data_IF_679443840855
#
_entry.id   IF_679443840855
#
_cell.length_a   1.000
_cell.length_b   1.000
_cell.length_c   1.000
_cell.angle_alpha   90.00
_cell.angle_beta   90.00
_cell.angle_gamma   90.00
#
_symmetry.space_group_name_H-M   'P 1'
#
loop_
_entity.id
_entity.type
_entity.pdbx_description
1 polymer ?
#
# COMPACT_ATOMS: atom_id res chain seq x y z
N UNK A 1 -5.30 8.79 -10.75
CA UNK A 1 -6.40 8.77 -9.56
C UNK A 1 -5.46 9.56 -8.36
N UNK A 2 -6.41 9.83 -7.44
CA UNK A 2 -5.52 10.56 -6.23
C UNK A 2 -4.49 11.31 -6.86
N UNK A 3 -4.28 12.23 -8.04
CA UNK A 3 -3.92 13.50 -8.41
C UNK A 3 -4.73 14.52 -7.67
N UNK A 4 -5.55 14.41 -7.76
CA UNK A 4 -6.55 16.01 -7.04
C UNK A 4 -6.99 15.20 -5.80
N UNK A 5 -7.27 16.42 -4.67
CA UNK A 5 -7.92 16.74 -3.47
C UNK A 5 -9.39 15.85 -3.68
N UNK A 6 -9.68 15.95 -4.64
CA UNK A 6 -11.41 15.20 -4.67
C UNK A 6 -11.44 13.81 -4.72
N UNK A 7 -10.25 13.12 -5.20
CA UNK A 7 -9.87 11.82 -6.09
C UNK A 7 -9.89 10.90 -4.27
N UNK A 8 -9.22 11.91 -3.36
CA UNK A 8 -8.82 11.57 -1.71
C UNK A 8 -10.46 11.51 -1.39
N UNK A 9 -11.01 12.97 -0.96
CA UNK A 9 -12.28 12.92 -0.56
C UNK A 9 -13.59 12.01 -1.35
N UNK A 10 -13.39 11.24 -2.57
CA UNK A 10 -14.22 10.11 -2.90
C UNK A 10 -14.06 8.92 -2.12
N UNK A 11 -12.59 8.52 -1.93
CA UNK A 11 -12.27 7.89 -0.99
C UNK A 11 -12.29 7.46 0.46
N UNK A 12 -12.20 8.91 0.71
CA UNK A 12 -12.56 8.75 2.00
C UNK A 12 -13.71 8.68 2.55
N UNK A 13 -15.41 9.16 1.31
CA UNK A 13 -16.44 8.98 1.41
C UNK A 13 -17.04 7.38 1.55
N UNK A 14 -16.10 6.94 0.21
CA UNK A 14 -16.27 5.44 0.55
C UNK A 14 -15.97 4.52 1.35
N UNK A 15 -15.16 4.82 2.13
CA UNK A 15 -14.72 4.11 3.31
C UNK A 15 -15.63 5.26 4.58
N UNK A 16 -16.19 6.00 4.55
CA UNK A 16 -16.53 6.87 5.36
C UNK A 16 -15.53 7.08 6.42
N UNK A 17 -14.23 7.57 5.98
CA UNK A 17 -13.88 7.90 7.06
C UNK A 17 -13.68 9.51 7.11
N UNK A 18 -14.50 10.00 6.16
CA UNK A 18 -14.20 11.91 6.52
C UNK A 18 -14.93 12.02 7.59
N UNK A 19 -15.36 11.49 8.12
CA UNK A 19 -16.29 11.23 10.12
C UNK A 19 -14.93 11.92 10.84
N UNK A 20 -13.49 11.29 10.55
CA UNK A 20 -12.82 11.55 11.41
C UNK A 20 -11.38 12.09 10.98
N UNK A 21 -11.20 11.93 9.43
CA UNK A 21 -10.13 12.14 8.72
C UNK A 21 -10.67 13.40 7.52
N UNK A 22 -9.64 14.10 7.21
CA UNK A 22 -9.53 15.08 6.15
C UNK A 22 -8.28 15.20 4.92
N UNK A 23 -9.14 15.22 3.96
CA UNK A 23 -8.35 15.38 2.77
C UNK A 23 -8.22 16.93 2.89
N UNK A 24 -6.02 17.35 2.84
CA UNK A 24 -5.57 18.44 2.88
C UNK A 24 -4.55 18.41 1.59
N UNK A 25 -4.63 20.08 1.38
CA UNK A 25 -3.48 20.32 -0.18
C UNK A 25 -2.32 21.31 0.47
N UNK A 26 -1.61 21.27 2.23
CA UNK A 26 -0.96 21.78 2.78
C UNK A 26 0.18 21.55 1.87
N UNK A 27 0.71 20.65 0.85
CA UNK A 27 1.30 20.20 0.42
C UNK A 27 1.33 20.55 -0.94
N UNK A 28 0.63 21.34 -1.73
CA UNK A 28 0.27 21.61 -2.88
C UNK A 28 1.71 22.55 -3.38
N UNK A 29 2.18 22.00 -4.65
CA UNK A 29 3.38 22.27 -5.17
C UNK A 29 4.48 21.83 -4.34
N UNK A 30 4.26 20.71 -3.72
CA UNK A 30 5.73 20.00 -2.80
C UNK A 30 6.25 21.05 -1.47
N UNK A 31 5.72 21.79 -1.19
CA UNK A 31 5.91 22.80 -0.88
C UNK A 31 6.26 22.64 1.09
N UNK A 32 6.22 21.39 1.64
CA UNK A 32 6.52 20.72 2.83
C UNK A 32 7.18 19.71 2.78
N UNK A 33 7.23 18.90 1.73
CA UNK A 33 7.82 17.80 1.39
C UNK A 33 7.67 16.76 -0.15
N UNK A 34 9.23 16.88 -0.46
CA UNK A 34 9.23 16.12 -1.88
C UNK A 34 8.65 14.33 -1.96
N UNK A 35 9.12 14.24 -0.63
CA UNK A 35 8.20 12.87 -0.66
C UNK A 35 6.92 12.97 -0.26
N UNK A 36 6.15 13.78 0.35
CA UNK A 36 4.94 13.34 0.41
C UNK A 36 4.01 13.63 -1.05
N UNK A 37 2.77 13.05 -1.29
CA UNK A 37 2.12 13.72 -2.47
C UNK A 37 1.64 15.41 -2.69
N UNK A 38 1.22 15.48 -3.35
CA UNK A 38 0.73 17.17 -3.10
C UNK A 38 -0.69 17.12 -2.22
N UNK A 39 -1.58 15.96 -2.55
CA UNK A 39 -2.92 16.23 -1.12
C UNK A 39 -2.48 14.32 -0.73
N UNK A 40 -3.02 14.45 0.58
CA UNK A 40 -3.20 12.81 1.02
C UNK A 40 -4.11 13.44 2.40
N UNK A 41 -4.29 12.90 3.22
CA UNK A 41 -5.34 12.51 4.19
C UNK A 41 -4.53 12.38 5.93
N UNK A 42 -5.27 12.69 6.50
CA UNK A 42 -4.85 13.38 8.27
C UNK A 42 -6.42 13.09 8.90
N UNK A 43 -5.77 13.40 10.09
CA UNK A 43 -6.64 12.90 10.98
C UNK A 43 -7.41 14.79 11.42
N UNK A 44 -9.03 14.83 10.95
CA UNK A 44 -9.61 16.08 11.41
C UNK A 44 -8.90 16.69 12.31
N UNK A 45 -8.72 16.65 13.75
CA UNK A 45 -7.87 17.15 14.41
C UNK A 45 -6.78 18.13 14.44
N UNK A 46 -6.03 17.05 13.95
CA UNK A 46 -4.35 18.00 13.41
C UNK A 46 -4.40 19.36 13.02
N UNK A 47 -3.89 20.07 13.45
CA UNK A 47 -3.74 21.28 12.92
C UNK A 47 -2.61 21.29 11.43
N UNK A 48 -2.76 21.80 10.67
CA UNK A 48 -2.39 21.95 8.88
C UNK A 48 -0.35 22.36 8.95
N UNK A 49 -0.68 23.68 10.06
CA UNK A 49 0.42 24.20 10.83
C UNK A 49 1.59 22.79 11.25
N UNK A 50 0.80 21.88 11.73
CA UNK A 50 1.65 20.68 12.67
C UNK A 50 2.46 19.37 11.20
N UNK A 51 1.78 19.90 10.03
CA UNK A 51 2.49 18.86 9.05
C UNK A 51 3.74 19.69 8.53
N UNK A 52 4.19 21.10 8.53
CA UNK A 52 5.21 21.66 8.24
C UNK A 52 6.16 21.54 9.35
N UNK A 53 5.77 20.84 10.02
CA UNK A 53 6.64 21.24 11.16
C UNK A 53 7.55 19.73 10.78
N UNK A 54 8.97 19.46 10.49
CA UNK A 54 9.78 18.68 10.77
C UNK A 54 9.83 17.94 9.01
N UNK A 55 9.63 19.02 8.02
CA UNK A 55 9.19 18.37 6.47
C UNK A 55 8.63 17.28 6.41
N UNK A 56 7.32 17.39 7.46
CA UNK A 56 6.03 16.31 7.12
C UNK A 56 6.44 14.70 7.94
N UNK A 57 7.67 14.61 7.96
CA UNK A 57 8.17 13.51 8.98
C UNK A 57 6.71 13.32 10.56
N UNK A 58 6.57 12.37 10.98
CA UNK A 58 5.77 12.16 12.30
C UNK A 58 4.70 12.53 12.24
N UNK A 59 4.05 12.75 10.28
CA UNK A 59 2.67 13.25 10.43
C UNK A 59 1.87 11.70 10.27
N UNK A 60 0.87 11.60 10.75
CA UNK A 60 -0.08 10.05 10.53
C UNK A 60 -1.10 10.57 9.17
N UNK A 61 -0.84 10.02 7.86
CA UNK A 61 -1.55 9.73 6.84
C UNK A 61 -2.18 8.37 7.32
N UNK A 62 -3.50 8.74 6.39
CA UNK A 62 -4.51 7.84 6.53
C UNK A 62 -4.27 7.13 5.11
N UNK A 63 -4.28 5.75 5.97
CA UNK A 63 -4.12 4.53 4.66
C UNK A 63 -5.76 4.28 4.45
N UNK A 64 -6.56 3.77 5.41
CA UNK A 64 -8.25 3.32 5.11
C UNK A 64 -8.62 3.59 6.65
N UNK A 65 -10.10 3.37 6.12
CA UNK A 65 -10.89 3.36 7.11
C UNK A 65 -11.98 2.43 7.35
N UNK A 66 -11.98 1.37 8.09
CA UNK A 66 -12.43 0.11 8.47
C UNK A 66 -14.31 0.52 8.75
N UNK A 67 -15.50 -0.28 8.50
CA UNK A 67 -16.61 -0.31 8.49
C UNK A 67 -16.98 -0.20 10.62
N UNK A 68 -16.16 -0.19 10.97
CA UNK A 68 -16.20 0.03 13.03
C UNK A 68 -16.36 1.14 12.92
N UNK A 69 -15.37 1.97 12.36
CA UNK A 69 -14.74 2.86 12.31
C UNK A 69 -13.18 3.29 12.73
N UNK A 70 -12.84 1.68 13.14
CA UNK A 70 -11.18 1.88 12.90
C UNK A 70 -10.51 2.17 11.74
N UNK A 71 -9.07 2.84 11.69
CA UNK A 71 -8.30 3.69 10.81
C UNK A 71 -7.21 2.36 11.05
N UNK A 72 -6.64 2.45 9.32
CA UNK A 72 -5.30 2.15 9.27
C UNK A 72 -4.13 3.65 9.16
N UNK A 73 -3.08 3.88 9.91
CA UNK A 73 -2.34 4.76 9.36
C UNK A 73 -1.26 4.68 9.16
N UNK A 74 -0.41 5.27 8.41
CA UNK A 74 1.26 5.35 8.38
C UNK A 74 2.09 6.57 8.81
N UNK A 75 3.09 6.00 9.21
CA UNK A 75 3.94 7.52 9.90
C UNK A 75 5.26 7.07 9.43
N UNK A 76 5.97 8.59 9.07
CA UNK A 76 7.66 8.48 8.93
C UNK A 76 7.97 8.45 10.34
N UNK A 77 9.46 8.21 10.06
CA UNK A 77 10.02 8.48 12.01
C UNK A 77 10.64 9.56 11.86
N UNK A 78 10.43 10.31 12.90
CA UNK A 78 11.30 11.20 12.95
C UNK A 78 12.74 11.43 12.94
N UNK A 79 12.95 12.40 12.53
CA UNK A 79 14.63 12.06 12.17
C UNK A 79 15.38 11.85 13.53
N UNK A 80 16.79 11.31 13.49
CA UNK A 80 17.23 10.96 14.78
C UNK A 80 18.22 12.40 15.40
N UNK A 81 18.30 12.86 16.51
CA UNK A 81 18.62 14.08 17.20
C UNK A 81 19.30 13.47 17.97
N UNK A 82 20.52 14.42 18.03
CA UNK A 82 21.42 14.41 19.64
C UNK A 82 21.02 15.55 20.52
N UNK A 83 20.47 16.02 19.94
CA UNK A 83 20.19 17.64 21.19
C UNK A 83 18.80 16.93 21.70
N UNK A 84 18.90 17.04 23.24
CA UNK A 84 18.00 16.13 23.93
C UNK A 84 16.84 17.77 23.99
N UNK A 85 17.09 19.02 23.71
CA UNK A 85 16.27 19.92 23.43
C UNK A 85 15.49 19.52 21.95
N UNK A 86 15.80 18.94 20.59
CA UNK A 86 15.26 18.92 19.88
C UNK A 86 14.56 17.58 20.21
N UNK A 87 15.06 16.75 21.03
CA UNK A 87 14.10 15.46 21.54
C UNK A 87 12.90 15.54 22.31
N UNK A 88 13.12 16.38 23.11
CA UNK A 88 11.61 16.93 23.85
C UNK A 88 10.84 17.54 23.22
N UNK A 89 10.89 18.22 22.27
CA UNK A 89 10.24 19.02 21.38
C UNK A 89 9.52 17.67 20.41
N UNK A 90 10.22 16.97 19.60
CA UNK A 90 9.67 15.68 18.88
C UNK A 90 9.00 14.80 19.63
N UNK A 91 9.01 14.40 21.50
CA UNK A 91 8.20 13.81 22.04
C UNK A 91 7.26 14.60 21.95
N UNK A 92 7.17 15.82 22.81
CA UNK A 92 6.10 16.40 22.92
C UNK A 92 5.02 16.76 21.61
N UNK A 93 5.40 16.86 20.36
CA UNK A 93 4.77 16.92 18.98
C UNK A 93 4.21 15.20 18.84
N UNK A 94 5.09 14.22 19.03
CA UNK A 94 3.96 13.06 18.71
C UNK A 94 3.00 12.60 20.10
N UNK A 95 3.30 13.33 21.09
CA UNK A 95 2.43 12.72 22.11
C UNK A 95 1.12 13.31 21.80
N UNK A 96 1.19 14.70 21.13
CA UNK A 96 0.25 15.37 20.76
C UNK A 96 -0.74 14.49 19.26
N UNK A 97 0.46 14.51 18.48
CA UNK A 97 0.12 13.61 17.48
C UNK A 97 -1.03 12.14 18.05
N UNK A 98 -0.21 11.40 18.60
CA UNK A 98 -1.16 9.91 19.64
C UNK A 98 -2.58 10.76 20.64
N UNK A 99 -2.29 11.88 20.88
CA UNK A 99 -3.69 12.30 21.41
C UNK A 99 -4.90 12.43 20.32
N UNK A 100 -4.00 13.03 19.25
CA UNK A 100 -5.06 13.16 18.45
C UNK A 100 -5.88 11.54 17.44
N UNK A 101 -5.41 10.82 17.36
CA UNK A 101 -5.72 9.27 17.26
C UNK A 101 -6.36 9.23 18.16
N UNK A 102 -6.11 9.11 19.39
CA UNK A 102 -6.89 8.46 20.37
C UNK A 102 -8.31 9.17 20.61
N UNK A 103 -8.63 9.95 19.99
CA UNK A 103 -9.87 10.63 20.44
C UNK A 103 -10.99 9.12 20.13
N UNK A 104 -12.21 9.49 20.79
CA UNK A 104 -13.45 8.18 20.87
C UNK A 104 -13.95 8.51 19.39
N UNK A 105 -14.79 7.26 18.98
CA UNK A 105 -15.20 5.88 19.77
C UNK A 105 -14.26 4.93 20.14
N UNK A 106 -12.33 4.93 19.24
CA UNK A 106 -11.71 3.85 19.95
C UNK A 106 -10.35 4.68 20.62
N UNK A 107 -10.30 4.26 21.89
CA UNK A 107 -9.62 5.20 23.10
C UNK A 107 -8.00 4.77 22.44
N UNK A 108 -7.55 3.72 21.69
CA UNK A 108 -6.40 3.10 21.51
C UNK A 108 -6.00 3.09 20.37
N UNK A 109 -4.46 3.47 19.88
CA UNK A 109 -3.43 2.93 19.20
C UNK A 109 -2.67 2.21 18.64
N UNK A 110 -2.78 1.17 18.43
CA UNK A 110 -1.29 -0.09 18.14
C UNK A 110 -0.38 0.85 17.12
N UNK A 111 0.93 0.95 16.89
CA UNK A 111 2.09 1.30 17.06
C UNK A 111 2.58 -0.15 16.82
N UNK A 112 2.78 -0.25 14.87
CA UNK A 112 3.53 -1.09 14.93
C UNK A 112 4.58 -0.49 14.23
N UNK A 113 5.66 -0.73 14.73
CA UNK A 113 7.48 -0.14 14.11
C UNK A 113 7.92 -1.29 12.97
N UNK A 114 7.86 -1.43 11.56
CA UNK A 114 8.17 -2.16 10.50
C UNK A 114 9.98 -2.02 10.57
N UNK A 115 10.60 -1.00 10.94
CA UNK A 115 11.65 -0.74 11.04
C UNK A 115 12.35 -1.24 12.06
N UNK A 116 12.09 -1.69 13.31
CA UNK A 116 12.54 -2.81 13.85
C UNK A 116 12.23 -4.18 14.74
N UNK A 117 11.04 -4.35 14.28
CA UNK A 117 10.37 -5.63 14.66
C UNK A 117 10.00 -6.56 13.26
N UNK A 118 9.90 -6.31 11.88
CA UNK A 118 9.74 -6.97 11.37
C UNK A 118 10.82 -7.66 9.68
N UNK A 119 11.16 -6.77 8.84
CA UNK A 119 11.92 -7.13 7.51
C UNK A 119 12.64 -5.92 7.62
N UNK A 120 14.06 -6.33 7.11
CA UNK A 120 14.70 -5.58 6.30
C UNK A 120 14.95 -5.34 4.60
N UNK A 121 14.88 -4.52 4.20
CA UNK A 121 14.77 -4.35 2.90
C UNK A 121 16.34 -5.38 2.34
N UNK A 122 17.32 -5.41 3.13
CA UNK A 122 18.30 -6.36 3.11
C UNK A 122 18.20 -7.83 2.68
N UNK A 123 17.20 -8.08 4.06
CA UNK A 123 16.69 -9.30 4.09
C UNK A 123 15.87 -9.72 3.04
N UNK A 124 15.05 -8.90 2.31
CA UNK A 124 14.43 -8.97 1.39
C UNK A 124 14.89 -9.65 -0.20
N UNK A 125 15.89 -8.49 -0.27
CA UNK A 125 16.77 -8.39 -1.63
C UNK A 125 17.89 -9.79 -1.95
N UNK A 126 18.13 -9.84 -0.32
CA UNK A 126 19.20 -11.32 -0.24
C UNK A 126 18.25 -12.72 -0.34
N UNK A 127 17.17 -13.09 0.09
CA UNK A 127 15.96 -13.64 -0.09
C UNK A 127 15.67 -14.00 -1.78
N UNK A 128 15.34 -12.44 -2.21
CA UNK A 128 14.83 -12.96 -3.86
C UNK A 128 16.19 -13.22 -4.65
N UNK A 129 16.77 -12.78 -4.34
CA UNK A 129 18.67 -12.86 -5.20
C UNK A 129 18.91 -14.26 -5.24
N UNK A 130 18.84 -14.94 -3.98
CA UNK A 130 18.70 -16.73 -3.94
C UNK A 130 17.71 -17.21 -4.60
N UNK A 131 16.35 -16.99 -4.36
CA UNK A 131 15.06 -17.20 -5.12
C UNK A 131 15.15 -17.62 -6.71
N UNK A 132 15.79 -16.45 -6.99
CA UNK A 132 15.56 -16.05 -8.72
C UNK A 132 16.79 -16.88 -8.89
N UNK A 133 17.82 -17.33 -8.18
CA UNK A 133 18.66 -18.46 -8.88
C UNK A 133 18.70 -19.47 -9.29
N UNK A 134 17.77 -20.02 -8.39
CA UNK A 134 16.87 -21.18 -9.15
C UNK A 134 16.36 -21.62 -10.11
N UNK A 135 16.23 -20.44 -11.20
CA UNK A 135 15.54 -20.35 -12.02
C UNK A 135 16.58 -20.12 -13.46
N UNK A 136 17.71 -19.70 -12.86
CA UNK A 136 18.71 -19.49 -13.71
C UNK A 136 20.00 -20.41 -13.55
N UNK A 137 19.31 -21.57 -14.28
CA UNK A 137 20.53 -22.70 -14.82
C UNK A 137 20.74 -23.03 -15.85
N UNK A 138 21.80 -22.88 -16.79
CA UNK A 138 22.41 -22.66 -17.87
C UNK A 138 22.90 -24.45 -18.52
N UNK A 139 22.57 -24.99 -17.72
CA UNK A 139 22.98 -26.61 -18.15
C UNK A 139 21.71 -27.78 -17.69
N UNK A 140 22.28 -28.41 -18.62
CA UNK A 140 21.42 -29.97 -18.02
C UNK A 140 22.21 -30.53 -16.90
N UNK A 141 23.14 -30.49 -16.40
CA UNK A 141 23.75 -31.16 -15.21
C UNK A 141 23.70 -29.91 -13.60
N UNK A 142 23.42 -29.49 -14.42
CA UNK A 142 23.22 -28.08 -13.16
C UNK A 142 21.60 -28.18 -12.62
N UNK A 143 20.58 -28.35 -14.05
CA UNK A 143 19.52 -28.90 -13.09
C UNK A 143 18.95 -29.90 -12.67
N UNK A 144 19.83 -30.74 -12.93
CA UNK A 144 19.51 -31.93 -12.24
C UNK A 144 20.18 -32.30 -10.41
N UNK A 145 21.03 -31.56 -10.74
CA UNK A 145 21.46 -31.09 -9.10
C UNK A 145 21.18 -30.42 -8.10
N UNK A 146 20.41 -29.21 -9.30
CA UNK A 146 19.19 -28.19 -8.63
C UNK A 146 18.28 -29.25 -8.65
N UNK A 147 17.49 -29.76 -9.24
CA UNK A 147 16.29 -30.75 -8.63
C UNK A 147 15.93 -32.06 -7.75
N UNK A 148 17.10 -32.28 -7.48
CA UNK A 148 17.37 -33.08 -5.90
C UNK A 148 17.75 -32.57 -5.02
N UNK A 149 17.94 -31.16 -4.90
CA UNK A 149 17.92 -30.09 -4.28
C UNK A 149 16.81 -29.60 -3.90
N UNK A 150 15.56 -29.42 -4.62
CA UNK A 150 15.09 -28.26 -4.56
C UNK A 150 13.93 -27.53 -3.79
N UNK A 151 13.91 -28.48 -3.10
CA UNK A 151 13.20 -28.19 -1.62
C UNK A 151 13.97 -27.81 -0.41
N UNK A 152 15.43 -28.11 -0.35
CA UNK A 152 16.09 -27.35 0.31
C UNK A 152 16.75 -26.04 -0.04
N UNK A 153 17.06 -26.45 -1.20
CA UNK A 153 17.50 -24.52 -1.70
C UNK A 153 16.29 -23.59 -1.85
N UNK A 154 14.99 -24.26 -1.87
CA UNK A 154 14.05 -23.39 -2.21
C UNK A 154 13.73 -22.50 -0.53
N UNK A 155 13.78 -23.83 0.79
CA UNK A 155 13.85 -23.20 2.22
C UNK A 155 15.59 -22.60 2.34
N UNK A 156 16.05 -22.61 1.66
CA UNK A 156 17.49 -22.13 2.12
C UNK A 156 17.47 -20.66 1.46
N UNK A 157 16.34 -19.90 0.51
CA UNK A 157 16.49 -18.82 -0.13
C UNK A 157 15.80 -17.89 1.06
N UNK A 158 14.76 -18.62 1.78
CA UNK A 158 13.64 -17.61 3.12
C UNK A 158 12.57 -17.10 1.88
N UNK A 159 12.25 -16.82 0.57
CA UNK A 159 11.60 -16.18 -0.02
C UNK A 159 10.00 -16.76 0.44
N UNK A 160 9.80 -17.82 0.64
CA UNK A 160 8.23 -18.54 0.85
C UNK A 160 8.26 -17.37 2.33
N UNK A 161 9.24 -17.49 3.47
CA UNK A 161 9.08 -17.41 4.97
C UNK A 161 8.80 -16.16 4.87
N UNK A 162 9.96 -14.72 3.83
CA UNK A 162 9.62 -13.77 4.09
C UNK A 162 7.37 -13.28 4.01
N UNK A 163 6.99 -14.40 2.77
CA UNK A 163 5.67 -14.16 2.42
C UNK A 163 4.79 -14.31 3.33
N UNK A 164 5.04 -15.44 3.63
CA UNK A 164 4.56 -16.07 5.09
C UNK A 164 4.59 -14.99 6.38
N UNK A 165 5.57 -14.23 6.58
CA UNK A 165 6.05 -13.19 7.81
C UNK A 165 5.22 -12.05 7.11
N UNK A 166 4.63 -11.46 5.52
CA UNK A 166 3.82 -10.70 5.57
C UNK A 166 2.83 -10.60 5.41
N UNK A 167 2.20 -11.98 5.10
CA UNK A 167 0.66 -12.14 5.24
C UNK A 167 0.55 -12.25 6.47
N UNK A 168 1.35 -13.27 7.37
CA UNK A 168 1.05 -13.15 8.81
C UNK A 168 0.59 -11.97 9.88
N UNK A 169 2.02 -10.99 9.22
CA UNK A 169 1.73 -9.30 9.75
C UNK A 169 0.10 -8.30 9.67
N UNK A 170 -0.09 -9.06 8.31
CA UNK A 170 -1.31 -8.40 7.92
C UNK A 170 -2.66 -8.70 8.64
N UNK A 171 -2.63 -10.28 8.34
CA UNK A 171 -4.07 -10.96 9.25
C UNK A 171 -3.64 -10.41 11.26
N UNK A 172 -2.93 -10.63 11.47
CA UNK A 172 -2.52 -9.89 12.98
C UNK A 172 -3.04 -8.26 12.98
N UNK A 173 -2.97 -7.87 11.97
CA UNK A 173 -3.06 -6.08 12.10
C UNK A 173 -4.81 -5.86 11.56
N UNK A 174 -5.57 -7.05 11.22
CA UNK A 174 -6.71 -7.14 10.45
C UNK A 174 -7.36 -7.71 11.71
N UNK A 175 -6.98 -8.43 12.54
CA UNK A 175 -7.70 -9.04 14.21
C UNK A 175 -7.71 -7.85 14.56
N UNK A 176 -6.44 -7.18 15.00
CA UNK A 176 -6.63 -5.79 15.87
C UNK A 176 -7.60 -5.09 15.42
N UNK A 177 -7.82 -4.77 14.16
CA UNK A 177 -8.78 -3.42 13.76
C UNK A 177 -9.97 -4.15 13.77
N UNK A 178 -10.66 -5.41 13.54
CA UNK A 178 -11.94 -5.98 13.47
C UNK A 178 -11.97 -6.53 14.87
N UNK A 179 -11.83 -7.46 15.55
CA UNK A 179 -11.66 -7.62 16.67
C UNK A 179 -11.85 -7.12 17.82
N UNK A 180 -10.59 -6.31 17.91
CA UNK A 180 -10.44 -5.48 18.92
C UNK A 180 -10.82 -4.04 19.28
N UNK A 181 -11.51 -3.64 17.50
CA UNK A 181 -11.86 -2.22 17.29
C UNK A 181 -10.74 -1.15 17.80
N UNK A 182 -9.14 -1.49 17.30
CA UNK A 182 -8.16 -0.75 17.35
C UNK A 182 -7.83 0.39 16.37
N UNK A 183 -7.49 1.35 16.48
CA UNK A 183 -6.82 1.76 15.16
C UNK A 183 -4.66 1.27 15.18
N UNK A 184 -4.18 1.21 13.90
CA UNK A 184 -3.43 0.99 13.69
C UNK A 184 -2.56 2.09 13.22
N UNK A 185 -1.09 2.16 13.63
CA UNK A 185 -0.24 3.11 12.77
C UNK A 185 0.97 2.26 12.33
N UNK A 186 1.25 2.28 11.17
CA UNK A 186 2.33 1.72 10.72
C UNK A 186 3.43 2.61 10.63
N UNK A 187 4.10 2.27 11.20
CA UNK A 187 5.71 3.45 11.76
C UNK A 187 7.02 2.71 10.61
N UNK A 188 7.75 3.60 9.98
CA UNK A 188 8.82 3.19 8.73
C UNK A 188 9.55 4.16 9.07
N UNK A 189 10.61 4.70 8.87
CA UNK A 189 11.43 5.56 8.11
C UNK A 189 11.07 6.37 7.60
N UNK A 190 10.60 5.67 6.50
CA UNK A 190 10.04 7.03 5.23
C UNK A 190 8.81 6.50 5.14
N UNK A 191 8.07 5.51 5.44
CA UNK A 191 6.66 5.42 5.42
C UNK A 191 6.16 4.90 3.70
N UNK A 192 7.30 4.55 3.32
CA UNK A 192 7.04 3.98 1.99
C UNK A 192 7.42 2.18 1.57
N UNK A 193 8.03 1.71 1.71
CA UNK A 193 7.81 0.35 1.33
C UNK A 193 7.43 -0.82 2.28
N UNK A 194 7.52 -0.92 3.54
CA UNK A 194 7.08 -1.70 4.23
C UNK A 194 5.24 -1.55 4.75
N UNK A 195 5.31 -0.04 4.52
CA UNK A 195 4.07 0.33 5.18
C UNK A 195 3.25 0.13 4.43
N UNK A 196 3.82 0.24 2.79
CA UNK A 196 2.91 0.34 1.61
C UNK A 196 2.52 -1.18 1.41
N UNK A 197 3.33 -2.25 1.51
CA UNK A 197 2.86 -3.78 1.47
C UNK A 197 2.13 -3.74 2.39
N UNK A 198 2.13 -3.61 4.00
CA UNK A 198 1.66 -4.33 4.93
C UNK A 198 0.20 -3.43 4.25
N UNK A 199 0.08 -1.85 4.70
CA UNK A 199 -1.37 -1.64 4.18
C UNK A 199 -2.05 -1.91 2.92
N UNK A 200 -1.89 -2.60 1.92
CA UNK A 200 -1.87 -2.50 0.88
C UNK A 200 -2.82 -4.21 1.24
N UNK A 201 -1.97 -5.19 1.79
CA UNK A 201 -2.37 -6.15 2.40
C UNK A 201 -3.49 -6.30 3.38
N UNK A 202 -3.57 -5.92 4.06
CA UNK A 202 -4.63 -5.49 5.06
C UNK A 202 -5.66 -4.32 4.27
N UNK A 203 -5.65 -3.77 3.67
CA UNK A 203 -7.11 -3.21 2.84
C UNK A 203 -7.40 -4.28 1.80
N UNK A 204 -6.73 -4.92 1.13
CA UNK A 204 -7.21 -6.53 0.43
C UNK A 204 -8.27 -7.83 1.24
N UNK A 205 -7.71 -7.88 2.34
CA UNK A 205 -7.90 -8.62 3.34
C UNK A 205 -9.84 -8.41 3.74
N UNK A 206 -9.68 -7.26 4.11
CA UNK A 206 -11.01 -6.17 4.66
C UNK A 206 -11.99 -5.40 3.72
N UNK A 207 -11.74 -5.13 2.76
CA UNK A 207 -12.08 -4.07 1.71
C UNK A 207 -12.69 -5.23 0.64
N UNK A 208 -13.78 -5.72 0.39
CA UNK A 208 -14.34 -5.87 -0.77
C UNK A 208 -13.85 -5.46 -2.49
N UNK A 209 -13.80 -3.91 -2.06
CA UNK A 209 -13.66 -2.92 -3.26
C UNK A 209 -12.34 -3.17 -3.95
N UNK A 210 -11.11 -3.09 -2.84
CA UNK A 210 -9.77 -3.41 -3.22
C UNK A 210 -8.87 -4.77 -4.17
N UNK A 211 -10.39 -5.99 -4.24
CA UNK A 211 -10.65 -7.15 -5.05
C UNK A 211 -11.11 -7.09 -6.19
N UNK A 212 -11.68 -5.44 -6.60
CA UNK A 212 -11.80 -5.51 -7.93
C UNK A 212 -10.93 -5.07 -8.93
N UNK A 213 -10.95 -5.06 -10.10
CA UNK A 213 -9.59 -4.56 -10.90
C UNK A 213 -9.99 -3.34 -10.69
N UNK A 214 -10.69 -2.29 -10.81
CA UNK A 214 -10.50 -0.94 -10.66
C UNK A 214 -9.90 -0.41 -8.75
N UNK A 215 -10.61 -1.12 -7.98
CA UNK A 215 -10.18 -0.82 -6.57
C UNK A 215 -8.92 -1.33 -6.36
N UNK A 216 -7.87 -2.40 -7.20
CA UNK A 216 -6.72 -2.83 -7.10
C UNK A 216 -5.93 -1.98 -7.60
N UNK A 217 -6.13 -1.32 -9.00
CA UNK A 217 -5.61 -0.29 -9.43
C UNK A 217 -5.82 1.00 -8.48
N UNK A 218 -6.69 1.44 -8.22
CA UNK A 218 -7.03 2.39 -7.24
C UNK A 218 -6.27 2.55 -5.61
N UNK A 219 -6.06 0.92 -5.30
CA UNK A 219 -5.00 0.63 -4.29
C UNK A 219 -3.58 1.26 -4.18
N UNK A 220 -2.79 0.56 -5.51
CA UNK A 220 -1.47 0.40 -6.24
C UNK A 220 -1.46 2.47 -6.22
N UNK A 221 -2.31 2.62 -6.66
CA UNK A 221 -1.86 4.20 -6.83
C UNK A 221 -2.07 5.17 -5.85
N UNK A 222 -3.07 4.86 -5.06
CA UNK A 222 -3.13 5.11 -3.59
C UNK A 222 -1.67 4.97 -2.25
N UNK A 223 -1.63 3.66 -2.07
CA UNK A 223 -0.55 3.42 -1.66
C UNK A 223 0.63 3.49 -2.21
N UNK A 224 0.98 2.99 -3.34
CA UNK A 224 2.43 2.63 -3.23
C UNK A 224 3.22 4.01 -4.67
N UNK A 225 2.38 4.74 -5.64
CA UNK A 225 2.71 5.74 -6.79
C UNK A 225 2.49 6.82 -5.57
N UNK A 226 1.32 7.26 -5.48
CA UNK A 226 0.91 8.28 -4.22
C UNK A 226 1.90 8.30 -2.52
N UNK A 227 2.04 7.24 -2.36
CA UNK A 227 2.26 7.04 -0.94
C UNK A 227 3.92 6.93 -1.36
N UNK A 228 4.64 7.39 -2.09
CA UNK A 228 6.25 7.97 -2.71
C UNK A 228 6.70 6.60 -2.11
N UNK A 229 6.42 4.79 -3.10
CA UNK A 229 7.92 3.92 -2.88
C UNK A 229 8.34 4.53 -4.37
N UNK A 230 9.94 4.06 -3.53
CA UNK A 230 10.99 4.15 -4.71
C UNK A 230 11.19 3.38 -5.74
N UNK A 231 10.05 3.48 -7.14
CA UNK A 231 10.12 2.80 -7.84
C UNK A 231 11.11 2.54 -8.60
N UNK A 232 11.84 4.24 -9.15
CA UNK A 232 13.07 4.01 -10.18
C UNK A 232 14.19 3.47 -9.51
N UNK A 233 14.72 3.41 -7.95
CA UNK A 233 15.68 3.11 -7.24
C UNK A 233 15.15 1.52 -7.09
N UNK A 234 14.50 1.26 -6.30
CA UNK A 234 13.93 -0.24 -6.00
C UNK A 234 13.99 -1.22 -7.04
N UNK A 235 13.31 -0.49 -8.56
CA UNK A 235 13.52 -1.42 -9.68
C UNK A 235 14.32 -1.60 -10.66
N UNK A 236 15.99 -0.67 -10.11
CA UNK A 236 17.45 -0.20 -10.18
C UNK A 236 16.87 0.28 -12.09
N UNK A 237 16.22 1.12 -12.39
CA UNK A 237 15.98 1.29 -13.82
C UNK A 237 16.85 1.62 -14.67
N UNK A 238 17.59 2.67 -13.79
CA UNK A 238 19.08 3.60 -14.28
C UNK A 238 19.98 2.54 -14.52
N UNK A 239 19.92 1.26 -13.71
CA UNK A 239 20.80 0.48 -13.66
C UNK A 239 22.16 1.16 -12.86
N UNK A 240 22.24 2.14 -11.79
CA UNK A 240 23.36 2.96 -11.18
C UNK A 240 23.62 2.00 -9.60
N UNK A 241 23.06 1.07 -9.00
CA UNK A 241 22.92 0.73 -7.77
C UNK A 241 22.11 -0.39 -7.63
N UNK A 242 22.63 -1.30 -7.71
CA UNK A 242 22.17 -3.12 -7.28
C UNK A 242 21.93 -3.21 -5.63
N UNK A 243 22.19 -2.24 -4.68
CA UNK A 243 22.55 -2.26 -3.41
C UNK A 243 21.09 -1.64 -3.32
N UNK A 244 20.38 -0.82 -3.78
CA UNK A 244 19.39 -0.08 -3.94
C UNK A 244 17.81 -1.10 -4.48
N UNK A 245 17.97 -2.28 -5.54
CA UNK A 245 17.56 -2.62 -5.88
C UNK A 245 16.42 -3.69 -5.19
N UNK A 246 15.41 -3.67 -4.42
CA UNK A 246 14.72 -4.57 -3.58
C UNK A 246 13.51 -4.38 -4.43
N UNK A 247 12.81 -6.25 -4.28
CA UNK A 247 11.77 -6.24 -4.97
C UNK A 247 10.70 -6.34 -3.90
N UNK A 248 10.79 -5.04 -3.14
CA UNK A 248 9.05 -5.02 -2.54
C UNK A 248 7.87 -4.84 -3.20
N UNK A 249 7.59 -4.20 -4.53
CA UNK A 249 5.79 -4.20 -4.68
C UNK A 249 5.77 -5.92 -5.70
N UNK A 250 7.05 -6.89 -5.95
CA UNK A 250 7.38 -7.99 -6.19
C UNK A 250 6.52 -9.00 -4.99
N UNK A 251 7.61 -8.35 -4.23
CA UNK A 251 6.92 -9.60 -2.51
C UNK A 251 5.28 -9.05 -2.89
N UNK A 252 5.03 -7.40 -2.93
CA UNK A 252 3.72 -7.32 -2.57
C UNK A 252 2.85 -8.51 -3.28
N UNK A 253 2.76 -8.25 -5.01
CA UNK A 253 1.93 -8.95 -5.66
C UNK A 253 2.39 -10.54 -5.65
N UNK A 254 3.07 -11.06 -5.26
CA UNK A 254 3.65 -12.60 -4.70
C UNK A 254 2.33 -12.65 -3.48
N UNK A 255 2.59 -11.66 -2.66
CA UNK A 255 1.58 -12.03 -1.38
C UNK A 255 0.31 -12.11 -2.14
N UNK A 256 -0.34 -11.16 -2.57
CA UNK A 256 -1.56 -11.71 -3.58
C UNK A 256 -1.77 -12.37 -3.84
N UNK A 257 -0.62 -13.31 -4.73
CA UNK A 257 -1.44 -14.33 -5.89
C UNK A 257 -1.50 -15.22 -4.61
N UNK A 258 -0.42 -15.20 -3.25
CA UNK A 258 -1.15 -16.89 -2.41
C UNK A 258 -2.82 -16.12 -1.88
N UNK A 259 -3.51 -15.02 -1.99
CA UNK A 259 -4.52 -14.68 -1.57
C UNK A 259 -5.61 -15.18 -2.80
N UNK A 260 -5.00 -14.90 -3.93
CA UNK A 260 -6.43 -15.46 -5.12
C UNK A 260 -6.13 -16.53 -5.26
N UNK A 261 -5.18 -17.48 -5.27
CA UNK A 261 -4.61 -18.67 -4.95
C UNK A 261 -5.59 -19.19 -3.98
N UNK A 262 -5.60 -18.76 -2.48
CA UNK A 262 -6.53 -19.66 -1.63
C UNK A 262 -7.85 -19.24 -1.34
N UNK A 263 -8.57 -17.91 -2.35
CA UNK A 263 -9.79 -17.55 -2.10
C UNK A 263 -10.04 -17.35 -3.64
N UNK A 264 -10.31 -18.37 -4.75
CA UNK A 264 -10.00 -17.86 -5.92
C UNK A 264 -11.58 -16.67 -6.32
N UNK A 265 -12.88 -17.21 -5.72
CA UNK A 265 -14.29 -16.47 -5.69
C UNK A 265 -14.26 -14.96 -5.85
N UNK A 266 -13.02 -14.93 -4.75
CA UNK A 266 -13.20 -13.26 -3.92
C UNK A 266 -12.68 -12.00 -4.71
N UNK A 267 -11.96 -13.03 -5.41
CA UNK A 267 -11.03 -11.61 -6.59
C UNK A 267 -11.36 -11.65 -7.94
N UNK A 268 -11.41 -10.26 -8.36
CA UNK A 268 -11.80 -9.68 -9.75
C UNK A 268 -11.08 -10.71 -11.00
N UNK A 269 -9.90 -10.33 -10.60
CA UNK A 269 -8.60 -10.38 -11.35
C UNK A 269 -7.56 -11.74 -10.58
N UNK A 270 -6.97 -12.39 -11.90
CA UNK A 270 -6.04 -13.69 -12.51
C UNK A 270 -4.99 -13.22 -12.29
N UNK A 271 -4.54 -14.38 -12.01
CA UNK A 271 -2.71 -14.65 -11.80
C UNK A 271 -2.17 -13.61 -12.82
N UNK A 272 -2.38 -13.87 -14.44
CA UNK A 272 -2.20 -13.33 -15.57
C UNK A 272 -2.02 -11.60 -15.28
N UNK A 273 -3.46 -11.32 -14.54
CA UNK A 273 -3.24 -9.94 -14.44
C UNK A 273 -1.95 -9.06 -13.61
N UNK A 274 -1.85 -10.23 -12.32
CA UNK A 274 -0.30 -9.64 -11.52
C UNK A 274 0.82 -10.03 -12.41
N UNK A 275 1.05 -11.00 -12.60
CA UNK A 275 2.02 -11.31 -13.93
C UNK A 275 2.40 -10.05 -14.82
N UNK A 276 1.39 -9.30 -15.57
CA UNK A 276 0.98 -8.57 -16.78
C UNK A 276 1.33 -7.21 -15.51
N UNK A 277 1.26 -6.75 -14.46
CA UNK A 277 1.56 -5.41 -14.13
C UNK A 277 3.16 -5.95 -13.07
N UNK A 278 3.37 -7.19 -12.79
CA UNK A 278 4.83 -7.04 -12.45
C UNK A 278 5.83 -7.05 -13.35
N UNK A 279 5.03 -7.23 -15.24
CA UNK A 279 6.21 -6.81 -16.69
C UNK A 279 5.86 -5.37 -16.34
N UNK A 280 5.06 -4.77 -16.53
CA UNK A 280 4.86 -3.53 -16.34
C UNK A 280 5.99 -2.58 -15.45
N UNK A 281 6.03 -2.87 -14.63
CA UNK A 281 7.37 -2.11 -13.75
C UNK A 281 8.37 -1.96 -14.76
N UNK A 282 8.74 -2.58 -15.87
CA UNK A 282 9.93 -2.70 -17.10
C UNK A 282 9.62 -2.11 -18.17
N UNK A 283 8.45 -1.61 -18.34
CA UNK A 283 8.03 -0.91 -19.37
C UNK A 283 7.71 0.50 -19.69
N UNK A 284 8.70 1.06 -20.68
CA UNK A 284 9.62 2.57 -20.03
C UNK A 284 8.22 3.16 -20.81
N UNK A 285 7.30 2.58 -21.37
CA UNK A 285 6.19 3.70 -22.18
C UNK A 285 5.41 3.67 -21.28
N UNK A 286 5.38 3.15 -19.89
CA UNK A 286 3.75 4.15 -18.91
C UNK A 286 4.96 4.36 -17.50
N UNK A 287 4.20 5.72 -17.35
CA UNK A 287 4.48 6.33 -16.35
C UNK A 287 4.50 6.06 -14.74
N UNK A 288 3.54 5.12 -14.42
CA UNK A 288 2.95 4.87 -13.32
C UNK A 288 4.02 4.22 -12.49
N UNK A 289 4.79 3.63 -12.77
CA UNK A 289 5.62 2.95 -11.97
C UNK A 289 7.63 3.71 -12.29
N UNK A 290 7.27 4.60 -12.96
CA UNK A 290 8.78 5.51 -13.43
C UNK A 290 9.64 6.23 -12.37
N UNK A 291 9.00 6.67 -11.55
CA UNK A 291 9.45 7.75 -10.39
C UNK A 291 9.31 7.40 -8.79
N UNK A 292 10.26 7.85 -8.43
CA UNK A 292 10.38 7.92 -6.69
C UNK A 292 9.72 8.58 -5.87
N UNK A 293 8.87 9.28 -6.66
CA UNK A 293 7.60 10.58 -5.77
C UNK A 293 7.17 11.00 -6.67
N UNK A 294 5.82 11.41 -6.80
CA UNK A 294 5.37 12.45 -7.65
C UNK A 294 5.73 14.10 -7.37
N UNK A 295 6.29 14.06 -6.76
CA UNK A 295 7.19 15.75 -7.01
C UNK A 295 8.27 14.79 -8.35
N UNK A 296 9.01 14.10 -8.16
CA UNK A 296 9.59 13.71 -8.82
C UNK A 296 9.41 13.17 -10.79
N UNK A 297 7.76 13.18 -10.88
CA UNK A 297 7.51 13.08 -11.92
C UNK A 297 7.20 14.38 -12.15
N UNK A 298 6.60 15.43 -11.38
CA UNK A 298 5.69 16.65 -11.55
C UNK A 298 6.73 17.42 -12.08
N UNK A 299 8.14 17.49 -11.80
CA UNK A 299 9.27 17.95 -12.00
C UNK A 299 10.01 17.79 -13.23
N UNK A 300 10.13 16.82 -13.84
CA UNK A 300 10.15 16.30 -15.01
C UNK A 300 9.37 16.17 -15.67
N UNK A 301 8.04 16.25 -15.51
CA UNK A 301 6.83 16.65 -16.52
C UNK A 301 7.03 17.94 -16.89
N UNK A 302 7.08 18.98 -15.91
CA UNK A 302 7.08 20.68 -16.07
C UNK A 302 8.25 21.22 -16.58
N UNK A 303 9.14 20.56 -16.71
CA UNK A 303 10.65 21.16 -17.13
C UNK A 303 10.52 21.18 -18.65
N UNK A 304 9.86 20.63 -19.50
CA UNK A 304 9.56 20.49 -20.39
C UNK A 304 8.36 21.46 -21.11
N UNK A 305 7.79 21.87 -20.22
CA UNK A 305 6.65 23.57 -20.02
C UNK A 305 7.51 24.50 -20.03
N UNK A 306 8.86 25.05 -20.24
CA UNK A 306 9.50 26.45 -20.33
C UNK A 306 10.58 26.33 -21.39
N UNK A 307 10.53 25.54 -21.60
CA UNK A 307 11.87 25.39 -23.22
C UNK A 307 11.46 24.35 -23.92
N UNK A 308 11.03 24.87 -25.72
CA UNK A 308 10.51 24.09 -26.68
C UNK A 308 8.71 24.30 -27.16
N UNK A 309 8.58 24.57 -28.40
CA UNK A 309 7.27 24.13 -28.37
C UNK A 309 6.47 23.12 -28.80
N UNK A 310 7.46 21.96 -27.99
CA UNK A 310 6.88 20.38 -28.20
C UNK A 310 5.69 20.66 -27.19
N UNK A 311 4.45 19.70 -28.14
CA UNK A 311 3.31 19.20 -27.05
C UNK A 311 3.61 18.76 -26.23
N UNK A 312 3.16 19.43 -24.88
CA UNK A 312 3.51 18.58 -24.04
C UNK A 312 3.56 16.46 -23.76
N UNK A 313 4.06 15.96 -23.07
CA UNK A 313 4.36 14.56 -23.25
C UNK A 313 3.15 14.17 -22.62
N UNK A 314 2.29 13.15 -23.13
CA UNK A 314 1.13 12.63 -22.99
C UNK A 314 1.70 11.29 -22.37
N UNK A 315 2.13 10.70 -21.36
CA UNK A 315 2.68 9.50 -20.69
C UNK A 315 1.24 8.89 -20.12
N UNK A 316 1.29 7.67 -21.13
CA UNK A 316 0.07 6.91 -20.89
C UNK A 316 0.11 6.10 -19.14
N UNK A 317 -0.63 5.74 -18.55
CA UNK A 317 -0.61 4.91 -17.89
C UNK A 317 -0.55 3.30 -17.84
N UNK A 318 -0.23 2.87 -17.18
CA UNK A 318 -0.47 0.91 -17.00
C UNK A 318 -2.16 0.68 -16.89
N UNK A 319 -2.28 1.70 -16.38
CA UNK A 319 -4.46 1.00 -16.62
C UNK A 319 -4.95 1.50 -17.51
N UNK A 320 -4.54 1.87 -18.70
CA UNK A 320 -5.17 1.75 -19.68
C UNK A 320 -4.88 0.92 -20.62
N UNK A 321 -5.09 0.02 -20.19
CA UNK A 321 -5.06 -2.22 -20.59
C UNK A 321 -5.53 -2.05 -21.93
N UNK A 322 -6.35 -1.29 -22.76
CA UNK A 322 -6.77 -1.07 -24.41
C UNK A 322 -5.23 -1.03 -25.06
N UNK A 323 -4.42 -0.20 -24.69
CA UNK A 323 -3.23 0.43 -25.46
C UNK A 323 -2.77 -0.54 -25.33
N UNK A 324 -2.20 -1.50 -23.96
CA UNK A 324 -1.48 -2.77 -24.18
C UNK A 324 -1.85 -3.85 -24.45
N UNK A 325 -3.21 -4.32 -24.90
CA UNK A 325 -3.63 -5.78 -25.42
C UNK A 325 -5.21 -5.23 -26.18
N UNK A 326 -4.83 -6.64 -26.81
CA UNK A 326 -6.36 -7.07 -27.63
C UNK A 326 -7.43 -7.15 -26.76
N UNK A 327 -8.91 -6.93 -26.67
CA UNK A 327 -10.40 -7.58 -26.21
C UNK A 327 -10.01 -8.94 -25.68
N UNK A 328 -9.72 -9.27 -26.40
CA UNK A 328 -9.53 -10.83 -26.23
C UNK A 328 -8.68 -11.46 -25.56
N UNK A 329 -7.57 -10.51 -25.05
CA UNK A 329 -6.27 -11.01 -24.33
C UNK A 329 -6.68 -9.91 -23.09
N UNK A 330 -7.66 -9.24 -23.10
CA UNK A 330 -8.24 -8.32 -21.83
C UNK A 330 -9.21 -9.27 -20.69
N UNK A 331 -9.37 -10.42 -22.00
CA UNK A 331 -10.57 -11.15 -20.77
C UNK A 331 -9.86 -11.78 -20.07
N UNK A 332 -8.73 -12.45 -20.16
CA UNK A 332 -7.57 -13.47 -19.27
C UNK A 332 -7.31 -12.91 -18.40
N UNK A 333 -7.54 -10.91 -17.73
CA UNK A 333 -7.26 -10.52 -17.01
C UNK A 333 -8.20 -10.43 -15.99
N UNK A 334 -9.68 -10.70 -15.99
CA UNK A 334 -10.65 -11.04 -15.17
C UNK A 334 -10.87 -12.68 -14.95
N UNK A 335 -11.00 -12.68 -13.86
CA UNK A 335 -11.41 -14.11 -12.97
C UNK A 335 -12.90 -14.35 -13.58
N UNK A 336 -13.58 -15.85 -14.18
CA UNK A 336 -14.78 -15.94 -14.53
C UNK A 336 -15.34 -16.74 -12.46
N UNK A 337 -14.55 -17.34 -11.89
CA UNK A 337 -15.12 -17.19 -10.95
C UNK A 337 -15.14 -16.23 -9.38
N UNK A 338 -15.25 -14.70 -10.05
CA UNK A 338 -15.35 -14.27 -9.03
C UNK A 338 -16.84 -13.35 -8.80
N UNK A 339 -17.20 -13.70 -7.28
CA UNK A 339 -18.51 -13.57 -6.79
C UNK A 339 -18.12 -12.20 -5.89
N UNK A 340 -19.31 -11.53 -6.82
CA UNK A 340 -19.37 -10.04 -5.82
C UNK A 340 -20.29 -9.67 -4.71
N UNK A 341 -19.83 -9.61 -3.80
CA UNK A 341 -20.45 -9.60 -2.61
C UNK A 341 -21.77 -8.74 -2.46
N UNK A 342 -22.99 -8.96 -2.43
CA UNK A 342 -23.94 -8.70 -2.72
C UNK A 342 -23.39 -7.33 -1.79
N UNK A 343 -24.06 -6.12 -2.24
CA UNK A 343 -23.80 -4.84 -1.15
C UNK A 343 -25.04 -5.14 -0.06
N UNK A 344 -24.74 -5.10 1.27
CA UNK A 344 -25.86 -5.00 1.77
C UNK A 344 -26.98 -3.94 1.73
N UNK A 345 -27.99 -4.50 1.48
CA UNK A 345 -29.30 -3.69 0.99
C UNK A 345 -29.47 -2.85 2.46
N UNK A 346 -29.40 -1.53 2.40
CA UNK A 346 -30.10 -1.27 3.44
C UNK A 346 -31.64 -1.15 3.50
N UNK A 347 -32.22 -2.37 3.60
CA UNK A 347 -34.02 -2.09 3.66
C UNK A 347 -34.23 -3.45 4.12
N UNK A 348 -35.12 -3.14 5.21
CA UNK A 348 -35.77 -4.42 6.15
C UNK A 348 -34.82 -5.12 7.62
N UNK A 349 -34.61 -4.08 8.21
CA UNK A 349 -34.43 -4.38 9.45
C UNK A 349 -36.05 -3.88 10.17
N UNK A 350 -36.92 -4.67 9.41
CA UNK A 350 -38.12 -4.54 10.47
C UNK A 350 -38.07 -4.97 11.63
N UNK A 351 -38.47 -4.47 12.91
CA UNK A 351 -38.31 -5.15 14.37
C UNK A 351 -39.25 -6.71 14.04
N UNK A 352 -38.69 -7.54 14.26
CA UNK A 352 -39.31 -8.71 14.58
C UNK A 352 -39.32 -9.04 16.17
N UNK A 353 -39.66 -8.10 16.86
CA UNK A 353 -40.35 -8.12 18.65
C UNK A 353 -40.57 -9.91 18.75
N UNK A 354 -39.64 -10.75 19.17
CA UNK A 354 -40.28 -12.17 19.77
C UNK A 354 -40.65 -11.85 21.35
N UNK A 355 -42.27 -11.86 21.24
CA UNK A 355 -43.01 -11.77 22.63
C UNK A 355 -42.71 -12.92 23.07
N UNK A 356 -41.97 -13.61 24.11
CA UNK A 356 -41.99 -14.67 24.69
C UNK A 356 -42.95 -14.85 25.69
N UNK A 357 -44.32 -15.12 25.59
CA UNK A 357 -45.33 -15.26 26.12
C UNK A 357 -44.30 -16.79 27.42
N UNK A 358 -44.34 -16.40 28.74
CA UNK A 358 -43.80 -17.07 29.63
C UNK A 358 -45.55 -17.75 30.06
N UNK A 359 -45.74 -19.46 30.02
CA UNK A 359 -46.98 -19.79 30.86
C UNK A 359 -46.58 -20.10 32.24
N UNK A 360 -47.31 -19.48 32.95
CA UNK A 360 -47.72 -19.96 34.14
C UNK A 360 -48.66 -21.22 33.90
N UNK A 361 -47.89 -22.33 34.39
CA UNK A 361 -49.14 -23.27 35.99
C UNK A 361 -48.14 -24.13 36.52
#
# INVERSE_FOLDING_TARGET
MFDTLKDWCWELERTKGNMKYKAVSVNEGYKVCERLPAYFVVPTPLPEENVQRFQGHGIPIWCWSCHNGSALLKMSALPKEQDDGILQIQKSFLDGVYKTIHRPPYEIVKTEDLSSNFLSLQEIQTAYSKFKQLFLIDNSTEFWDTDIKWFSLLESSSWLDIIRRCLKKAIEITECMEAQNMNVLLLEENASDLCCLISSLVQLMMDPHCRTRIGFQSLIQKEWVMGGHCFLDRCNHLRQNDKEEVPVFLLFLDCVWQLVHQHPPAFEFTETYLTVLSDSLYIPIFSTFFFNSPHQKDTNMGREGQDTQSKPLNLLTVWDWSVQFEPKAQTLLKNPLYVEKPKLDKGQRKGMRFKVRCPHV
#
